data_IF_212550490966
#
_entry.id   IF_212550490966
#
_cell.length_a   1.000
_cell.length_b   1.000
_cell.length_c   1.000
_cell.angle_alpha   90.00
_cell.angle_beta   90.00
_cell.angle_gamma   90.00
#
_symmetry.space_group_name_H-M   'P 1'
#
loop_
_entity.id
_entity.type
_entity.pdbx_description
1 polymer ?
#
# COMPACT_ATOMS: atom_id res chain seq x y z
N UNK A 1 -46.68 -42.81 -18.62
CA UNK A 1 -47.82 -42.22 -17.50
C UNK A 1 -47.60 -42.68 -16.14
N UNK A 2 -47.48 -41.94 -15.11
CA UNK A 2 -48.59 -42.10 -13.75
C UNK A 2 -48.70 -43.20 -13.30
N UNK A 3 -48.99 -43.97 -11.68
CA UNK A 3 -48.65 -42.89 -10.58
C UNK A 3 -48.86 -43.92 -9.63
N UNK A 4 -48.41 -43.47 -8.20
CA UNK A 4 -48.78 -43.79 -6.91
C UNK A 4 -49.36 -45.41 -6.25
N UNK A 5 -49.74 -45.79 -5.34
CA UNK A 5 -49.18 -45.23 -3.77
C UNK A 5 -49.43 -46.02 -2.68
N UNK A 6 -48.10 -46.57 -1.72
CA UNK A 6 -48.40 -46.66 0.14
C UNK A 6 -49.07 -47.78 0.35
N UNK A 7 -48.84 -48.52 1.57
CA UNK A 7 -49.23 -48.97 2.43
C UNK A 7 -49.21 -48.19 4.23
N UNK A 8 -49.68 -48.84 5.37
CA UNK A 8 -49.54 -48.46 6.46
C UNK A 8 -49.44 -50.36 7.30
N UNK A 9 -48.85 -49.99 8.61
CA UNK A 9 -48.29 -50.70 9.47
C UNK A 9 -49.35 -51.20 10.77
N UNK A 10 -49.05 -52.59 11.59
CA UNK A 10 -49.18 -52.12 13.03
C UNK A 10 -47.49 -52.49 13.03
N UNK A 11 -47.38 -52.67 14.74
CA UNK A 11 -46.68 -52.78 16.14
C UNK A 11 -46.14 -54.24 16.11
N UNK A 12 -44.93 -54.20 16.89
CA UNK A 12 -44.59 -55.03 18.06
C UNK A 12 -45.09 -55.42 19.20
N UNK A 13 -44.15 -56.68 19.60
CA UNK A 13 -42.59 -57.05 19.91
C UNK A 13 -42.22 -58.58 19.82
N UNK A 14 -40.81 -58.40 21.28
CA UNK A 14 -40.53 -59.56 22.03
C UNK A 14 -39.04 -60.72 20.98
N UNK A 15 -38.17 -60.74 21.35
CA UNK A 15 -37.77 -60.90 23.01
C UNK A 15 -36.81 -61.84 23.21
N UNK A 16 -35.39 -62.53 22.77
CA UNK A 16 -34.46 -63.46 22.43
C UNK A 16 -34.34 -64.61 21.89
N UNK A 17 -33.44 -65.17 21.21
CA UNK A 17 -31.61 -65.19 21.65
C UNK A 17 -31.32 -65.93 20.52
N UNK A 18 -30.15 -66.12 20.27
CA UNK A 18 -28.61 -65.33 20.83
C UNK A 18 -27.65 -65.84 19.70
N UNK A 19 -26.33 -64.82 19.28
CA UNK A 19 -24.72 -64.76 20.13
C UNK A 19 -24.78 -63.29 19.07
N UNK A 20 -24.18 -62.68 20.02
CA UNK A 20 -22.76 -62.48 20.81
C UNK A 20 -21.39 -62.64 19.68
N UNK A 21 -21.01 -61.83 18.61
CA UNK A 21 -20.35 -60.94 18.36
C UNK A 21 -19.93 -60.17 17.54
N UNK A 22 -19.24 -58.48 17.61
CA UNK A 22 -18.66 -57.38 17.18
C UNK A 22 -19.55 -56.04 16.54
N UNK A 23 -21.29 -56.69 17.50
CA UNK A 23 -20.92 -54.92 17.47
C UNK A 23 -20.66 -53.81 18.09
N UNK A 24 -19.69 -54.16 19.05
CA UNK A 24 -19.14 -52.98 19.79
C UNK A 24 -18.03 -51.82 18.82
N UNK A 25 -17.91 -52.44 17.98
CA UNK A 25 -16.31 -51.66 16.94
C UNK A 25 -16.73 -50.28 16.31
N UNK A 26 -18.17 -51.35 15.39
CA UNK A 26 -18.37 -50.16 14.27
C UNK A 26 -19.27 -48.94 14.63
N UNK A 27 -19.71 -48.88 15.60
CA UNK A 27 -20.79 -47.43 16.28
C UNK A 27 -19.89 -46.56 16.45
N UNK A 28 -18.75 -46.42 17.30
CA UNK A 28 -17.77 -45.86 17.51
C UNK A 28 -16.97 -44.79 15.83
N UNK A 29 -17.05 -45.60 15.37
CA UNK A 29 -15.89 -45.09 14.00
C UNK A 29 -17.25 -44.22 12.78
N UNK A 30 -18.62 -44.19 13.13
CA UNK A 30 -19.12 -43.57 12.45
C UNK A 30 -19.54 -42.14 12.42
N UNK A 31 -19.37 -41.47 13.93
CA UNK A 31 -19.77 -40.23 14.67
C UNK A 31 -18.53 -38.94 14.72
N UNK A 32 -17.33 -39.63 14.43
CA UNK A 32 -16.01 -38.24 14.48
C UNK A 32 -15.78 -38.00 12.95
N UNK A 33 -16.01 -38.25 11.90
CA UNK A 33 -15.66 -37.44 10.69
C UNK A 33 -16.52 -36.81 10.12
N UNK A 34 -18.30 -36.66 10.73
CA UNK A 34 -19.08 -35.58 10.51
C UNK A 34 -18.95 -34.19 11.31
N UNK A 35 -18.50 -34.71 12.53
CA UNK A 35 -18.04 -33.42 13.52
C UNK A 35 -16.84 -32.34 13.70
N UNK A 36 -15.86 -33.59 12.40
CA UNK A 36 -14.47 -32.31 11.97
C UNK A 36 -14.76 -31.38 11.00
N UNK A 37 -15.98 -32.08 9.70
CA UNK A 37 -16.30 -31.38 8.94
C UNK A 37 -17.25 -30.08 8.83
N UNK A 38 -17.91 -30.30 10.35
CA UNK A 38 -18.99 -29.31 10.30
C UNK A 38 -18.27 -27.79 11.10
N UNK A 39 -17.13 -28.15 12.04
CA UNK A 39 -16.22 -27.60 12.98
C UNK A 39 -15.17 -26.67 11.51
N UNK A 40 -14.64 -27.39 10.73
CA UNK A 40 -13.83 -27.09 9.91
C UNK A 40 -14.54 -25.73 8.86
N UNK A 41 -15.80 -26.16 8.95
CA UNK A 41 -16.75 -25.63 8.05
C UNK A 41 -17.14 -24.06 8.91
N UNK A 42 -17.50 -24.34 9.98
CA UNK A 42 -17.73 -23.05 11.20
C UNK A 42 -16.55 -21.92 11.10
N UNK A 43 -15.13 -22.69 10.89
CA UNK A 43 -13.77 -21.65 11.36
C UNK A 43 -13.84 -21.14 9.97
N UNK A 44 -13.64 -21.55 8.97
CA UNK A 44 -13.94 -20.87 7.55
C UNK A 44 -15.34 -20.11 7.43
N UNK A 45 -15.91 -20.29 8.21
CA UNK A 45 -17.24 -19.57 8.15
C UNK A 45 -16.72 -17.99 8.94
N UNK A 46 -16.01 -18.36 10.05
CA UNK A 46 -15.93 -17.10 11.12
C UNK A 46 -14.56 -16.43 10.49
N UNK A 47 -13.54 -17.39 10.17
CA UNK A 47 -12.28 -16.29 9.24
C UNK A 47 -12.90 -15.56 7.85
N UNK A 48 -13.68 -16.08 7.49
CA UNK A 48 -14.60 -15.17 6.40
C UNK A 48 -15.47 -14.44 6.61
N UNK A 49 -15.94 -14.17 7.90
CA UNK A 49 -16.66 -13.01 8.44
C UNK A 49 -15.32 -11.94 9.06
N UNK A 50 -14.59 -12.76 9.65
CA UNK A 50 -13.69 -11.75 10.09
C UNK A 50 -12.51 -11.09 9.09
N UNK A 51 -12.99 -11.85 7.82
CA UNK A 51 -12.15 -10.86 6.82
C UNK A 51 -13.22 -10.04 6.01
N UNK A 52 -14.03 -10.13 5.91
CA UNK A 52 -15.48 -8.96 5.39
C UNK A 52 -15.46 -7.89 6.08
N UNK A 53 -15.58 -7.87 8.10
CA UNK A 53 -16.12 -7.06 8.72
C UNK A 53 -14.76 -6.48 9.23
N UNK A 54 -13.45 -6.73 9.31
CA UNK A 54 -12.68 -5.85 9.96
C UNK A 54 -12.73 -4.57 8.97
N UNK A 55 -12.62 -3.11 9.89
CA UNK A 55 -13.21 -1.78 9.73
C UNK A 55 -11.58 -1.60 9.27
N UNK A 56 -11.01 -1.36 8.02
CA UNK A 56 -9.40 -0.89 8.02
C UNK A 56 -8.95 0.48 8.15
N UNK A 57 -8.53 0.29 9.38
CA UNK A 57 -8.52 1.52 10.67
C UNK A 57 -6.85 0.78 10.89
N UNK A 58 -6.30 2.43 11.11
CA UNK A 58 -4.93 2.10 11.14
C UNK A 58 -4.29 1.74 12.62
N UNK A 59 -5.01 0.90 13.72
CA UNK A 59 -4.84 0.91 14.83
C UNK A 59 -5.63 -0.87 14.91
N UNK A 60 -5.06 -1.73 14.52
CA UNK A 60 -5.18 -2.96 14.97
C UNK A 60 -4.34 -3.27 16.11
N UNK A 61 -4.96 -3.31 17.07
CA UNK A 61 -4.70 -3.96 18.69
C UNK A 61 -3.73 -5.14 18.78
N UNK A 62 -4.36 -6.03 17.58
CA UNK A 62 -4.11 -7.52 17.51
C UNK A 62 -2.69 -7.56 16.07
N UNK A 63 -1.87 -6.69 16.09
CA UNK A 63 -0.40 -7.10 15.58
C UNK A 63 0.00 -8.01 16.11
N UNK A 64 0.35 -9.13 15.69
CA UNK A 64 0.67 -10.76 16.23
C UNK A 64 2.32 -9.50 17.14
N UNK A 65 2.91 -10.36 18.05
CA UNK A 65 4.37 -9.70 18.79
C UNK A 65 5.22 -9.89 17.45
N UNK A 66 4.82 -11.36 16.79
CA UNK A 66 6.12 -11.77 15.63
C UNK A 66 6.49 -10.50 14.61
N UNK A 67 5.37 -10.05 14.50
CA UNK A 67 4.98 -8.69 13.30
C UNK A 67 6.12 -7.22 14.37
N UNK A 68 6.41 -7.40 15.21
CA UNK A 68 7.19 -6.11 15.84
C UNK A 68 8.42 -6.65 16.38
N UNK A 69 8.81 -8.05 15.64
CA UNK A 69 10.65 -8.30 16.44
C UNK A 69 11.47 -8.00 15.16
N UNK A 70 11.83 -6.51 15.60
CA UNK A 70 13.16 -6.50 15.02
C UNK A 70 14.44 -7.50 14.82
N UNK A 71 14.99 -7.51 14.04
CA UNK A 71 16.59 -8.27 13.80
C UNK A 71 17.33 -7.67 14.80
N UNK A 72 18.41 -7.74 15.23
CA UNK A 72 19.50 -7.53 15.91
C UNK A 72 20.26 -6.14 15.05
N UNK A 73 20.62 -5.13 15.51
CA UNK A 73 20.73 -3.80 15.10
C UNK A 73 19.50 -3.87 14.07
N UNK A 74 18.38 -4.03 13.80
CA UNK A 74 17.37 -4.15 12.20
C UNK A 74 16.40 -2.02 12.86
N UNK A 75 16.45 -1.65 11.86
CA UNK A 75 16.00 0.21 12.06
C UNK A 75 14.29 -0.17 11.73
N UNK A 76 13.60 -0.28 12.09
CA UNK A 76 12.16 0.34 11.69
C UNK A 76 11.55 1.53 11.87
N UNK A 77 10.61 2.71 10.75
CA UNK A 77 10.72 3.42 11.33
C UNK A 77 8.83 3.48 10.71
N UNK A 78 8.37 4.32 11.65
CA UNK A 78 6.67 5.15 11.80
C UNK A 78 6.64 6.43 12.08
N UNK A 79 5.62 6.73 10.60
CA UNK A 79 5.14 8.08 11.35
C UNK A 79 4.85 8.49 12.15
N UNK A 80 4.39 9.41 13.34
CA UNK A 80 3.73 10.17 14.16
C UNK A 80 2.45 10.40 13.44
N UNK A 81 1.74 9.65 14.40
CA UNK A 81 -0.36 10.13 14.00
C UNK A 81 -0.06 11.40 13.43
N UNK A 82 -0.06 12.62 14.51
CA UNK A 82 0.12 13.55 14.48
C UNK A 82 0.53 14.14 12.65
N UNK A 83 1.54 13.71 12.31
CA UNK A 83 2.39 13.95 10.92
C UNK A 83 1.13 13.72 9.98
N UNK A 84 -0.06 12.72 10.08
CA UNK A 84 -0.98 12.88 9.10
C UNK A 84 -1.79 13.64 9.00
N UNK A 85 -2.02 14.49 10.02
CA UNK A 85 -2.90 15.42 10.27
C UNK A 85 -2.19 17.03 9.86
N UNK A 86 -0.87 16.56 9.15
CA UNK A 86 -0.26 18.21 8.57
C UNK A 86 -0.95 18.55 7.28
N UNK A 87 -1.83 19.48 7.18
CA UNK A 87 -2.42 19.52 5.85
C UNK A 87 -1.44 19.91 4.71
N UNK A 88 0.16 20.23 5.05
CA UNK A 88 1.05 20.35 3.66
C UNK A 88 1.52 18.78 2.99
N UNK A 89 1.42 17.73 4.02
CA UNK A 89 2.04 16.43 3.65
C UNK A 89 0.72 15.67 3.15
N UNK A 90 -0.39 16.11 3.27
CA UNK A 90 -1.63 15.98 2.31
C UNK A 90 -2.00 16.08 1.04
N UNK A 91 -1.53 17.91 0.66
CA UNK A 91 -1.05 18.60 -0.14
C UNK A 91 -0.50 17.73 -0.76
N UNK A 92 0.83 17.59 -0.49
CA UNK A 92 2.43 16.86 -1.05
C UNK A 92 1.72 15.50 -1.96
N UNK A 93 1.39 14.53 -0.82
CA UNK A 93 0.30 13.24 -1.19
C UNK A 93 -0.26 13.80 -2.41
N UNK A 94 -1.53 14.24 -2.65
CA UNK A 94 -2.41 14.64 -3.23
C UNK A 94 -1.89 14.67 -4.37
N UNK A 95 -0.97 16.17 -4.83
CA UNK A 95 -0.13 16.88 -5.94
C UNK A 95 0.73 15.44 -6.63
N UNK A 96 1.08 14.46 -5.88
CA UNK A 96 2.00 13.65 -6.34
C UNK A 96 1.06 11.69 -7.04
N UNK A 97 -0.44 12.68 -6.48
CA UNK A 97 -1.06 11.34 -7.12
C UNK A 97 -1.74 11.61 -8.10
N UNK A 98 -2.28 13.07 -8.42
CA UNK A 98 -2.68 13.71 -9.16
C UNK A 98 -1.61 13.77 -10.81
N UNK A 99 -0.59 13.86 -10.17
CA UNK A 99 0.64 13.63 -11.26
C UNK A 99 1.14 12.31 -11.92
N UNK A 100 0.41 11.45 -11.60
CA UNK A 100 1.53 10.01 -11.83
C UNK A 100 -0.20 9.61 -12.38
N UNK A 101 -1.27 9.96 -12.25
CA UNK A 101 -2.69 9.72 -12.38
C UNK A 101 -2.42 10.78 -14.54
N UNK A 102 -1.93 12.14 -14.52
CA UNK A 102 -1.67 12.50 -15.33
C UNK A 102 -0.89 11.87 -16.37
N UNK A 103 0.54 11.61 -15.97
CA UNK A 103 1.40 10.95 -16.73
C UNK A 103 0.83 9.43 -17.49
N UNK A 104 0.30 9.08 -16.37
CA UNK A 104 0.03 7.33 -16.57
C UNK A 104 -2.06 7.20 -17.38
N UNK A 105 -2.44 8.47 -17.33
CA UNK A 105 -3.72 8.80 -18.41
C UNK A 105 -3.70 7.34 -19.44
N UNK A 106 -3.05 7.90 -20.49
CA UNK A 106 -2.67 7.30 -21.59
C UNK A 106 -3.04 5.90 -21.65
N UNK A 107 -2.52 5.03 -20.05
CA UNK A 107 -2.40 3.39 -19.67
C UNK A 107 -3.51 3.09 -18.94
N UNK A 108 -4.47 3.76 -18.84
CA UNK A 108 -5.67 3.61 -17.98
C UNK A 108 -5.22 3.65 -16.59
N UNK A 109 -4.16 3.63 -16.06
CA UNK A 109 -3.54 3.67 -14.83
C UNK A 109 -4.27 4.64 -13.82
N UNK A 110 -5.29 4.48 -12.30
CA UNK A 110 -5.11 5.16 -11.25
C UNK A 110 -4.97 4.87 -10.50
N UNK A 111 -3.71 5.85 -9.44
CA UNK A 111 -3.76 5.61 -8.05
C UNK A 111 -4.57 6.51 -7.24
N UNK A 112 -4.83 5.55 -6.22
CA UNK A 112 -5.44 6.82 -5.39
C UNK A 112 -4.52 6.28 -3.96
N UNK A 113 -3.91 5.50 -3.40
CA UNK A 113 -3.24 5.51 -2.57
C UNK A 113 -1.91 4.96 -2.96
N UNK A 114 -0.61 6.52 -2.32
CA UNK A 114 0.93 5.68 -2.35
C UNK A 114 1.32 4.68 -2.30
N UNK A 115 1.07 4.24 -1.02
CA UNK A 115 1.25 3.20 0.10
C UNK A 115 0.29 2.08 -0.56
N UNK A 116 -0.72 1.75 -1.28
CA UNK A 116 -1.09 0.66 -1.43
C UNK A 116 -1.01 0.36 -3.09
N UNK A 117 -0.52 1.23 -3.74
CA UNK A 117 -0.56 1.49 -5.12
C UNK A 117 0.98 1.44 -6.17
N UNK A 118 1.69 1.83 -4.96
CA UNK A 118 3.16 1.46 -5.60
C UNK A 118 4.08 0.52 -5.10
N UNK A 119 3.80 -0.21 -4.07
CA UNK A 119 4.52 -1.30 -3.33
C UNK A 119 4.75 -2.07 -4.04
N UNK A 120 4.45 -2.89 -4.99
CA UNK A 120 4.69 -4.35 -5.96
C UNK A 120 5.37 -3.55 -7.42
N UNK A 121 6.22 -2.31 -7.42
CA UNK A 121 6.85 -1.74 -8.15
C UNK A 121 5.88 -1.64 -9.48
N UNK A 122 4.96 -1.96 -10.03
CA UNK A 122 3.84 -2.09 -11.06
C UNK A 122 4.03 -0.43 -11.81
N UNK A 123 3.75 -0.15 -10.92
CA UNK A 123 2.54 1.28 -11.26
C UNK A 123 4.26 2.56 -11.33
N UNK A 124 5.11 2.13 -10.40
CA UNK A 124 6.99 2.88 -10.17
C UNK A 124 7.70 2.53 -11.77
N UNK A 125 7.34 0.90 -12.21
CA UNK A 125 7.53 0.82 -13.63
C UNK A 125 6.86 1.51 -14.52
N UNK A 126 5.97 1.77 -14.89
CA UNK A 126 5.39 1.93 -15.80
C UNK A 126 5.25 3.65 -15.89
N UNK A 127 5.65 4.70 -14.34
CA UNK A 127 5.53 5.83 -14.41
C UNK A 127 7.31 5.83 -14.78
N UNK A 128 8.37 5.02 -14.58
CA UNK A 128 9.79 5.13 -14.96
C UNK A 128 9.86 5.28 -16.81
N UNK A 129 8.97 4.05 -17.45
CA UNK A 129 8.74 3.92 -18.54
C UNK A 129 8.16 4.71 -19.74
N UNK A 130 7.83 5.60 -19.06
CA UNK A 130 6.54 7.11 -19.64
C UNK A 130 7.70 8.08 -19.34
N UNK A 131 8.78 7.77 -18.84
CA UNK A 131 9.58 9.28 -18.37
C UNK A 131 10.50 9.05 -18.83
N UNK A 132 11.19 7.95 -19.18
CA UNK A 132 12.49 8.19 -19.79
C UNK A 132 12.75 7.54 -21.23
N UNK A 133 11.42 7.28 -21.31
CA UNK A 133 10.89 6.67 -23.04
C UNK A 133 11.50 5.26 -23.77
N UNK A 134 11.86 4.47 -22.02
CA UNK A 134 12.32 3.41 -22.86
C UNK A 134 11.76 2.43 -21.82
N UNK A 135 11.66 0.91 -22.53
CA UNK A 135 11.00 -0.21 -21.33
C UNK A 135 11.83 -0.64 -20.87
N UNK A 136 11.59 -1.63 -19.73
CA UNK A 136 12.34 -2.09 -18.18
C UNK A 136 11.70 -3.64 -19.01
N UNK A 137 12.97 -4.53 -18.70
CA UNK A 137 12.70 -5.88 -18.71
C UNK A 137 12.47 -6.76 -17.27
N UNK A 138 11.06 -6.71 -17.22
CA UNK A 138 10.58 -7.30 -15.88
C UNK A 138 8.89 -7.76 -16.55
N UNK A 139 8.55 -8.81 -15.91
CA UNK A 139 7.69 -9.39 -15.41
C UNK A 139 6.15 -8.32 -15.71
N UNK A 140 5.90 -8.58 -16.63
CA UNK A 140 4.26 -7.35 -16.56
C UNK A 140 3.33 -7.43 -14.81
N UNK A 141 3.40 -8.81 -15.03
CA UNK A 141 2.43 -9.13 -13.20
C UNK A 141 3.26 -10.18 -12.50
N UNK A 142 3.28 -9.84 -11.30
CA UNK A 142 4.04 -10.48 -10.06
C UNK A 142 3.20 -11.32 -9.32
N UNK A 143 2.99 -12.20 -8.87
CA UNK A 143 2.08 -12.87 -7.66
C UNK A 143 2.53 -13.16 -6.59
N UNK A 144 3.62 -13.32 -6.60
CA UNK A 144 4.81 -13.87 -4.66
C UNK A 144 5.34 -12.81 -4.39
N UNK A 145 5.11 -12.62 -3.33
CA UNK A 145 6.23 -11.64 -2.29
C UNK A 145 7.87 -11.43 -2.92
N UNK A 146 8.50 -12.41 -3.66
CA UNK A 146 9.34 -12.66 -3.91
C UNK A 146 9.67 -11.86 -5.48
N UNK A 147 8.63 -12.47 -6.06
CA UNK A 147 8.62 -11.64 -7.61
C UNK A 147 8.32 -9.88 -7.22
N UNK A 148 7.52 -9.46 -6.29
CA UNK A 148 7.24 -8.37 -6.32
C UNK A 148 8.66 -7.74 -5.63
N UNK A 149 9.41 -8.11 -4.77
CA UNK A 149 10.48 -7.83 -4.48
C UNK A 149 12.21 -7.40 -5.50
N UNK A 150 11.94 -9.06 -6.57
CA UNK A 150 12.73 -8.82 -7.78
C UNK A 150 12.21 -7.56 -8.63
N UNK A 151 11.43 -7.01 -9.16
CA UNK A 151 10.74 -6.32 -9.66
C UNK A 151 10.98 -4.62 -9.24
N UNK A 152 10.93 -4.99 -7.71
CA UNK A 152 11.02 -3.33 -7.23
C UNK A 152 12.68 -3.30 -7.13
N UNK A 153 13.52 -4.56 -7.20
CA UNK A 153 14.74 -5.18 -7.54
C UNK A 153 15.40 -3.95 -8.79
N UNK A 154 15.08 -4.49 -9.52
CA UNK A 154 14.98 -4.05 -11.46
C UNK A 154 14.60 -2.81 -11.67
N UNK A 155 13.38 -2.32 -10.72
CA UNK A 155 12.89 -0.94 -11.06
C UNK A 155 13.24 0.14 -10.20
N UNK A 156 14.23 -0.01 -8.72
CA UNK A 156 14.86 1.15 -8.12
C UNK A 156 16.10 1.30 -8.85
N UNK A 157 17.08 0.05 -9.42
CA UNK A 157 18.18 0.15 -9.80
C UNK A 157 18.12 1.09 -11.91
N UNK A 158 16.65 0.77 -12.14
CA UNK A 158 16.48 1.75 -13.19
C UNK A 158 16.34 3.34 -12.36
N UNK A 159 15.52 3.31 -11.58
CA UNK A 159 15.62 4.78 -10.85
C UNK A 159 16.62 5.43 -10.61
N UNK A 160 17.54 4.58 -9.59
CA UNK A 160 18.94 5.07 -9.33
C UNK A 160 19.79 5.33 -10.17
N UNK A 161 19.66 4.51 -11.68
CA UNK A 161 20.77 5.36 -12.88
C UNK A 161 19.85 6.56 -13.14
N UNK A 162 18.70 6.56 -13.30
CA UNK A 162 18.56 7.56 -14.14
C UNK A 162 18.35 9.03 -13.44
N UNK A 163 18.30 8.67 -11.87
CA UNK A 163 18.68 9.85 -11.23
C UNK A 163 20.45 10.38 -10.83
N UNK A 164 21.16 9.83 -11.79
CA UNK A 164 22.62 9.03 -11.04
C UNK A 164 22.86 9.38 -9.89
N UNK A 165 22.00 8.83 -8.90
CA UNK A 165 22.46 8.31 -7.57
C UNK A 165 23.47 7.54 -7.14
N UNK A 166 24.56 7.56 -6.30
CA UNK A 166 24.97 6.09 -5.76
C UNK A 166 23.66 5.39 -4.89
N UNK A 167 24.38 4.25 -5.18
CA UNK A 167 23.65 3.18 -4.55
C UNK A 167 23.06 3.78 -2.62
N UNK A 168 23.99 4.51 -2.42
CA UNK A 168 24.31 4.70 -0.68
C UNK A 168 22.83 5.62 -0.47
N UNK A 169 23.13 6.60 -1.28
CA UNK A 169 22.74 7.97 -1.63
C UNK A 169 20.91 7.96 -1.75
N UNK A 170 20.35 6.58 -1.57
CA UNK A 170 18.94 6.88 -1.93
C UNK A 170 18.55 7.02 -0.49
N UNK A 171 16.95 7.07 0.10
CA UNK A 171 16.36 7.33 0.83
C UNK A 171 15.56 6.04 0.70
N UNK A 172 15.60 5.44 -0.16
CA UNK A 172 14.62 4.13 -0.76
C UNK A 172 15.15 2.60 -0.84
N UNK A 173 14.23 1.50 -0.41
CA UNK A 173 14.88 0.28 -0.79
C UNK A 173 14.04 -0.31 -1.03
N UNK A 174 14.38 -1.48 -1.88
CA UNK A 174 13.21 -2.55 -1.96
C UNK A 174 12.08 -2.94 -0.84
N UNK A 175 13.09 -2.87 0.45
CA UNK A 175 11.99 -3.66 1.91
C UNK A 175 11.49 -2.08 2.11
N UNK A 176 11.73 -0.91 1.96
CA UNK A 176 10.93 -0.19 2.52
C UNK A 176 9.74 0.23 1.95
N UNK A 177 9.61 0.07 0.09
CA UNK A 177 8.94 0.41 -0.37
C UNK A 177 7.71 -1.01 -0.42
N UNK A 178 8.05 -2.26 -0.47
CA UNK A 178 7.69 -3.18 -0.08
C UNK A 178 6.72 -3.50 1.27
N UNK A 179 7.16 -3.08 2.27
CA UNK A 179 6.96 -2.62 3.29
C UNK A 179 5.45 -1.49 3.46
N UNK A 180 5.30 -0.62 2.46
CA UNK A 180 4.39 0.64 2.42
C UNK A 180 5.12 1.82 2.78
N UNK A 181 6.25 1.59 3.14
CA UNK A 181 6.65 3.22 4.01
C UNK A 181 6.76 4.76 3.15
N UNK A 182 5.74 5.18 3.57
CA UNK A 182 5.18 6.51 3.41
C UNK A 182 6.22 7.43 2.41
N UNK A 183 7.43 7.42 3.60
CA UNK A 183 8.37 8.40 3.81
C UNK A 183 9.35 8.32 2.49
N UNK A 184 9.99 7.05 2.26
CA UNK A 184 11.18 5.76 1.18
C UNK A 184 9.81 6.91 -0.33
N UNK A 185 8.77 6.78 -0.40
CA UNK A 185 8.17 6.60 -1.74
C UNK A 185 7.75 8.10 -1.94
N UNK A 186 7.70 8.98 -0.80
CA UNK A 186 8.25 10.40 -0.97
C UNK A 186 8.94 10.85 -1.36
N UNK A 187 9.91 10.53 -0.84
CA UNK A 187 11.52 11.06 -1.59
C UNK A 187 11.74 10.34 -3.07
N UNK A 188 11.24 9.14 -3.24
CA UNK A 188 11.94 8.49 -4.37
C UNK A 188 10.61 9.37 -5.25
N UNK A 189 9.49 9.50 -5.13
CA UNK A 189 8.82 10.10 -5.94
C UNK A 189 9.00 12.10 -6.21
N UNK A 190 9.37 12.38 -5.01
CA UNK A 190 9.97 14.21 -5.38
C UNK A 190 11.19 14.29 -6.39
N UNK A 191 12.02 13.23 -5.70
CA UNK A 191 13.31 12.91 -6.94
C UNK A 191 13.33 12.29 -8.04
N UNK A 192 11.99 11.41 -8.59
CA UNK A 192 11.17 11.81 -10.09
C UNK A 192 11.55 12.87 -10.35
N UNK A 193 9.99 14.02 -9.46
CA UNK A 193 9.36 15.03 -10.20
C UNK A 193 10.80 16.05 -10.51
N UNK A 194 11.40 16.12 -9.63
CA UNK A 194 12.63 16.99 -9.77
C UNK A 194 13.30 16.67 -11.31
N UNK A 195 13.70 15.27 -10.67
CA UNK A 195 14.77 15.09 -12.21
C UNK A 195 14.40 15.25 -13.63
N UNK A 196 12.88 15.07 -13.88
CA UNK A 196 12.02 14.68 -15.06
C UNK A 196 11.64 16.19 -15.40
N UNK A 197 12.04 17.25 -14.60
CA UNK A 197 11.09 18.77 -14.37
C UNK A 197 9.79 18.12 -14.57
N UNK A 198 9.16 17.49 -14.01
CA UNK A 198 7.35 17.50 -14.51
C UNK A 198 6.76 18.67 -13.94
N UNK A 199 5.83 18.91 -15.00
CA UNK A 199 5.15 20.27 -14.88
C UNK A 199 4.46 20.44 -13.71
N UNK A 200 4.72 20.12 -12.58
CA UNK A 200 4.17 20.61 -10.98
C UNK A 200 4.48 21.48 -10.25
N UNK A 201 3.70 21.82 -8.92
CA UNK A 201 4.50 22.58 -8.47
C UNK A 201 4.05 21.78 -6.51
N UNK A 202 5.40 21.29 -6.92
CA UNK A 202 5.01 20.46 -5.14
C UNK A 202 5.25 21.57 -4.11
N UNK A 203 4.56 21.35 -2.76
CA UNK A 203 4.64 22.15 -1.49
C UNK A 203 5.69 22.70 -1.25
N UNK A 204 6.16 23.49 -0.44
CA UNK A 204 7.49 23.81 0.28
C UNK A 204 7.60 23.70 1.75
N UNK A 205 8.77 22.85 1.87
CA UNK A 205 9.43 22.83 3.35
C UNK A 205 8.21 21.81 4.38
N UNK A 206 8.30 20.27 3.64
CA UNK A 206 6.89 19.64 3.81
C UNK A 206 8.13 18.46 4.79
N UNK A 207 7.95 18.19 5.92
CA UNK A 207 8.40 17.24 6.39
C UNK A 207 7.81 16.50 7.86
N UNK A 208 8.30 15.51 8.13
CA UNK A 208 7.33 14.23 8.35
C UNK A 208 8.02 13.78 10.30
N UNK A 209 7.34 13.99 10.62
CA UNK A 209 7.77 13.29 12.25
C UNK A 209 7.71 11.64 11.84
N UNK A 210 8.76 11.45 11.91
CA UNK A 210 8.54 9.72 12.67
C UNK A 210 9.69 9.57 13.90
N UNK A 211 9.41 8.14 14.20
CA UNK A 211 9.48 7.92 15.66
C UNK A 211 10.27 6.11 14.61
N UNK A 212 11.62 6.26 14.71
CA UNK A 212 12.55 5.57 14.75
C UNK A 212 12.77 4.76 15.74
N UNK A 213 12.27 2.97 15.54
CA UNK A 213 12.87 2.19 16.85
C UNK A 213 14.19 1.19 16.18
N UNK A 214 14.91 0.86 16.91
CA UNK A 214 16.18 0.20 16.89
C UNK A 214 16.06 -1.21 17.88
N UNK A 215 16.52 -1.86 17.46
CA UNK A 215 16.72 -2.88 18.64
C UNK A 215 18.50 -3.32 18.61
N UNK A 216 19.10 -3.34 19.69
CA UNK A 216 20.40 -3.03 20.53
C UNK A 216 20.72 -3.30 21.67
N UNK A 217 21.17 -4.65 21.61
CA UNK A 217 21.92 -5.88 22.76
C UNK A 217 20.79 -6.53 23.04
N UNK A 218 19.62 -6.58 22.02
CA UNK A 218 18.70 -7.27 22.80
C UNK A 218 17.52 -6.40 23.17
N UNK A 219 17.73 -5.13 23.85
CA UNK A 219 16.79 -3.95 23.86
C UNK A 219 16.32 -3.21 22.61
N UNK A 220 15.16 -2.70 22.75
CA UNK A 220 14.21 -1.59 21.91
C UNK A 220 14.55 -0.47 22.31
N UNK A 221 15.22 0.27 21.78
CA UNK A 221 16.01 1.79 21.71
C UNK A 221 14.70 2.44 20.49
N UNK A 222 14.54 3.86 20.77
CA UNK A 222 13.55 4.87 19.93
C UNK A 222 14.21 5.88 20.15
N UNK A 223 14.14 6.46 18.84
CA UNK A 223 14.67 7.91 18.63
C UNK A 223 13.74 8.83 17.98
N UNK A 224 13.21 9.90 17.97
CA UNK A 224 12.63 10.76 16.95
C UNK A 224 13.36 11.59 16.19
N UNK A 225 12.48 11.37 15.06
CA UNK A 225 13.26 12.26 13.67
C UNK A 225 12.30 12.66 12.85
N UNK A 226 12.58 14.18 12.38
CA UNK A 226 12.22 14.89 11.58
C UNK A 226 12.87 14.85 10.46
N UNK A 227 12.14 13.74 9.42
CA UNK A 227 12.84 14.13 8.08
C UNK A 227 12.03 14.92 6.88
N UNK A 228 12.86 16.06 5.91
CA UNK A 228 12.33 16.67 5.35
C UNK A 228 12.32 16.36 3.96
N UNK A 229 10.92 16.49 3.69
CA UNK A 229 10.16 15.79 2.05
C UNK A 229 10.61 17.04 1.01
N UNK A 230 10.10 17.98 1.55
CA UNK A 230 10.36 19.21 -0.01
C UNK A 230 10.87 20.17 0.83
N UNK A 231 11.92 21.08 0.44
CA UNK A 231 13.02 22.37 0.98
C UNK A 231 12.42 23.26 -0.27
N UNK A 232 13.04 24.56 -0.06
CA UNK A 232 12.63 25.73 -0.83
C UNK A 232 13.05 25.50 -2.53
N UNK A 233 12.46 25.87 -3.58
CA UNK A 233 12.86 25.81 -5.19
C UNK A 233 14.16 26.63 -5.48
N UNK A 234 14.41 27.37 -4.51
CA UNK A 234 16.59 27.60 -4.94
C UNK A 234 17.02 26.77 -4.77
N UNK A 235 16.99 26.24 -3.72
CA UNK A 235 17.76 25.04 -2.54
C UNK A 235 17.78 23.98 -4.08
N UNK A 236 16.90 23.91 -5.17
CA UNK A 236 16.31 22.31 -5.52
C UNK A 236 17.14 22.13 -6.98
N UNK A 237 17.50 23.53 -7.43
CA UNK A 237 18.00 23.35 -8.96
C UNK A 237 16.70 23.58 -10.08
N UNK A 238 15.07 23.61 -9.40
CA UNK A 238 14.05 23.64 -9.92
C UNK A 238 14.16 25.29 -9.96
N UNK A 239 14.77 25.98 -11.27
CA UNK A 239 14.41 27.07 -11.72
C UNK A 239 12.70 27.20 -12.14
N UNK A 240 11.98 27.08 -11.67
CA UNK A 240 10.85 27.61 -12.03
C UNK A 240 11.01 28.82 -12.28
N UNK A 241 11.39 29.29 -14.18
CA UNK A 241 11.43 30.95 -13.99
C UNK A 241 9.82 31.77 -13.59
N UNK A 242 10.09 32.45 -12.27
CA UNK A 242 9.11 33.25 -12.14
C UNK A 242 7.99 33.59 -13.15
N UNK A 243 6.99 33.04 -13.06
CA UNK A 243 5.93 33.20 -14.19
C UNK A 243 5.56 35.04 -14.57
N UNK A 244 4.91 35.53 -15.32
CA UNK A 244 3.81 36.46 -15.21
C UNK A 244 2.89 36.73 -13.70
N UNK A 245 2.49 35.89 -13.26
CA UNK A 245 1.60 35.45 -12.39
C UNK A 245 2.06 35.54 -11.18
N UNK A 246 3.05 34.58 -11.04
CA UNK A 246 3.96 35.26 -9.65
C UNK A 246 4.71 36.46 -9.31
N UNK A 247 4.88 37.01 -10.50
CA UNK A 247 5.39 38.60 -10.27
C UNK A 247 4.08 39.34 -10.23
N UNK A 248 2.79 39.12 -11.02
CA UNK A 248 1.44 39.93 -10.71
C UNK A 248 1.11 39.44 -9.08
N UNK A 249 0.96 38.40 -8.77
CA UNK A 249 0.53 38.18 -7.28
C UNK A 249 1.45 38.78 -6.30
N UNK A 250 2.78 38.83 -6.23
CA UNK A 250 3.62 39.41 -5.51
C UNK A 250 3.39 41.01 -5.49
N UNK A 251 3.80 41.17 -6.67
CA UNK A 251 3.93 42.78 -6.73
C UNK A 251 2.69 43.83 -7.32
N UNK A 252 2.06 43.20 -7.65
CA UNK A 252 0.71 43.61 -8.52
C UNK A 252 -0.66 43.37 -8.42
N UNK A 253 -1.15 43.00 -7.15
CA UNK A 253 -2.33 42.05 -6.98
C UNK A 253 -3.48 42.75 -7.17
N UNK A 254 -3.27 44.18 -7.46
CA UNK A 254 -4.55 44.78 -7.61
C UNK A 254 -5.23 44.79 -9.61
N UNK A 255 -4.05 44.10 -10.15
CA UNK A 255 -3.88 43.83 -11.37
C UNK A 255 -4.79 42.71 -11.68
N UNK A 256 -5.01 41.65 -10.67
CA UNK A 256 -5.74 40.18 -10.69
C UNK A 256 -6.96 40.61 -11.44
N UNK A 257 -7.44 41.86 -11.01
CA UNK A 257 -8.75 41.94 -10.90
C UNK A 257 -8.95 42.43 -12.22
N UNK A 258 -8.34 42.59 -13.16
CA UNK A 258 -8.57 43.26 -14.60
C UNK A 258 -8.12 41.76 -15.52
N UNK A 259 -7.01 41.02 -15.59
CA UNK A 259 -6.58 40.05 -15.52
C UNK A 259 -7.79 39.18 -15.38
N UNK A 260 -8.65 38.84 -14.06
CA UNK A 260 -9.76 38.34 -14.04
C UNK A 260 -10.85 38.50 -14.98
N UNK A 261 -10.89 39.70 -15.04
CA UNK A 261 -12.10 40.08 -15.72
C UNK A 261 -11.87 40.22 -17.68
N UNK A 262 -10.96 40.13 -17.63
CA UNK A 262 -10.33 40.08 -19.25
C UNK A 262 -10.93 38.79 -19.39
N UNK A 263 -10.39 37.52 -18.61
CA UNK A 263 -10.44 36.36 -19.48
C UNK A 263 -11.77 36.18 -19.42
N UNK A 264 -13.02 36.42 -18.00
CA UNK A 264 -14.27 36.23 -17.79
C UNK A 264 -14.91 36.84 -19.29
N UNK A 265 -14.72 37.64 -20.49
CA UNK A 265 -15.06 38.38 -21.85
C UNK A 265 -14.57 37.30 -22.93
N UNK A 266 -13.79 36.48 -22.75
CA UNK A 266 -13.19 36.06 -23.92
C UNK A 266 -14.11 34.34 -23.68
N UNK A 267 -14.49 33.96 -22.62
CA UNK A 267 -15.73 32.62 -22.57
C UNK A 267 -17.40 33.06 -23.01
#
# INVERSE_FOLDING_TARGET
MATLTRPKSPRPPVSAKKDEKDESFWEKIGTLGRKKRIKEVQEVEQEGKYAIDSPGTPYNPDLAPEECNLEENEERSMIEPQSFDDPKLNELIFVLIEWINDELADQRIIVKDLQEDLYDGQILQKLLEKLNREKLDVPEVTQSEEGQKQKLTIVLEAVNKALNLPRWNAQWNVESIHRKELVPILHLLVSLVRNFRAPIRLPENVSVGMVVVQKKEGTLSHRMVKEEITTTYDDLGMRCERDAFDTLFDHHPDKLQVVKKTLSTWI
#
